data_IF_392595464936
#
_entry.id   IF_392595464936
#
_cell.length_a   1.000
_cell.length_b   1.000
_cell.length_c   1.000
_cell.angle_alpha   90.00
_cell.angle_beta   90.00
_cell.angle_gamma   90.00
#
_symmetry.space_group_name_H-M   'P 1'
#
loop_
_entity.id
_entity.type
_entity.pdbx_description
1 polymer ?
#
# COMPACT_ATOMS: atom_id res chain seq x y z
N UNK A 1 7.47 0.33 17.76
CA UNK A 1 8.50 0.45 16.37
C UNK A 1 8.17 2.04 16.05
N UNK A 2 8.50 3.25 15.97
CA UNK A 2 8.32 3.74 15.46
C UNK A 2 8.24 3.59 13.40
N UNK A 3 7.21 3.92 13.02
CA UNK A 3 6.98 3.81 11.60
C UNK A 3 6.42 4.36 11.07
N UNK A 4 6.88 5.19 9.83
CA UNK A 4 6.25 6.74 9.28
C UNK A 4 6.74 7.03 7.82
N UNK A 5 5.63 7.48 6.97
CA UNK A 5 6.06 7.71 5.64
C UNK A 5 6.21 9.09 5.47
N UNK A 6 7.81 9.76 5.17
CA UNK A 6 7.94 11.05 4.72
C UNK A 6 8.16 11.44 3.40
N UNK A 7 7.03 12.45 3.05
CA UNK A 7 7.19 12.82 1.49
C UNK A 7 8.27 13.80 1.33
N UNK A 8 8.96 13.37 0.50
CA UNK A 8 10.54 14.19 0.07
C UNK A 8 10.45 14.91 -0.95
N UNK A 9 9.44 14.55 -1.81
CA UNK A 9 9.03 15.56 -2.95
C UNK A 9 7.46 15.40 -3.42
N UNK A 10 6.82 15.90 -4.54
CA UNK A 10 5.59 15.97 -4.80
C UNK A 10 5.37 14.46 -5.06
N UNK A 11 6.54 13.50 -5.57
CA UNK A 11 5.93 12.02 -6.20
C UNK A 11 6.83 11.41 -5.31
N UNK A 12 7.36 11.69 -4.30
CA UNK A 12 8.80 10.58 -3.11
C UNK A 12 8.11 10.70 -2.23
N UNK A 13 8.27 9.72 -1.36
CA UNK A 13 8.09 9.26 -0.31
C UNK A 13 8.79 7.94 0.15
N UNK A 14 9.39 8.34 1.57
CA UNK A 14 10.68 7.30 2.30
C UNK A 14 9.70 6.88 3.51
N UNK A 15 9.55 5.44 3.21
CA UNK A 15 9.54 4.70 4.26
C UNK A 15 10.35 5.16 5.91
N UNK A 16 10.73 5.60 6.89
CA UNK A 16 11.28 5.51 8.06
C UNK A 16 10.55 4.70 9.11
N UNK A 17 11.93 3.31 9.47
CA UNK A 17 11.58 2.87 10.50
C UNK A 17 12.87 3.13 11.76
N UNK A 18 12.02 3.68 12.75
CA UNK A 18 12.92 3.98 13.22
C UNK A 18 14.41 5.53 13.17
N UNK A 19 14.13 6.00 12.31
CA UNK A 19 14.52 7.07 11.77
C UNK A 19 16.15 6.54 10.68
N UNK A 20 15.67 5.29 10.48
CA UNK A 20 16.40 4.56 9.34
C UNK A 20 15.54 4.67 8.34
N UNK A 21 15.98 5.27 6.64
CA UNK A 21 14.93 5.01 5.81
C UNK A 21 15.54 3.32 5.55
N UNK A 22 14.02 2.44 5.15
CA UNK A 22 14.22 1.32 4.59
C UNK A 22 13.29 1.31 3.41
N UNK A 23 12.71 2.24 2.77
CA UNK A 23 12.35 2.22 1.83
C UNK A 23 11.57 3.27 0.93
N UNK A 24 11.76 3.46 -0.58
CA UNK A 24 11.50 4.73 -1.05
C UNK A 24 10.39 4.09 -1.97
N UNK A 25 8.97 4.87 -2.01
CA UNK A 25 8.11 4.63 -3.07
C UNK A 25 8.48 6.66 -4.16
N UNK A 26 8.30 5.74 -5.60
CA UNK A 26 8.39 7.50 -6.29
C UNK A 26 7.52 6.94 -7.27
N UNK A 27 6.49 7.70 -7.45
CA UNK A 27 5.24 8.03 -8.53
C UNK A 27 5.89 8.53 -9.37
N UNK A 28 5.75 7.67 -11.10
CA UNK A 28 6.03 7.71 -11.78
C UNK A 28 5.07 8.81 -13.33
N UNK A 29 5.20 8.54 -14.91
CA UNK A 29 3.93 8.89 -15.11
C UNK A 29 3.04 7.85 -15.39
N UNK A 30 1.82 7.96 -15.89
CA UNK A 30 0.70 7.02 -16.30
C UNK A 30 0.22 5.89 -15.08
N UNK A 31 0.37 6.45 -13.85
CA UNK A 31 -0.09 5.39 -12.94
C UNK A 31 0.43 4.34 -12.36
N UNK A 32 2.03 4.41 -12.59
CA UNK A 32 3.42 3.61 -11.78
C UNK A 32 4.06 4.05 -11.28
N UNK A 33 4.73 3.51 -10.27
CA UNK A 33 6.05 3.81 -9.81
C UNK A 33 7.15 3.04 -9.36
N UNK A 34 7.73 3.17 -8.73
CA UNK A 34 9.44 2.73 -8.56
C UNK A 34 9.41 2.72 -7.53
N UNK A 35 9.49 1.38 -6.55
CA UNK A 35 9.79 1.06 -5.40
C UNK A 35 11.34 0.50 -4.69
N UNK A 36 12.19 0.96 -3.95
CA UNK A 36 13.40 1.10 -3.84
C UNK A 36 13.54 0.24 -2.15
N UNK A 37 13.75 -0.85 -1.63
CA UNK A 37 13.50 -1.41 -0.54
C UNK A 37 14.64 -2.62 -0.44
N UNK A 38 15.25 -3.04 0.47
CA UNK A 38 16.07 -3.96 0.72
C UNK A 38 17.45 -3.90 -0.51
N UNK A 39 17.70 -3.16 -0.64
CA UNK A 39 18.77 -2.90 -1.87
C UNK A 39 18.25 -3.68 -3.26
N UNK A 40 16.84 -4.05 -3.97
CA UNK A 40 15.80 -4.14 -4.91
C UNK A 40 15.16 -3.17 -4.95
N UNK A 41 15.34 -3.11 -6.93
CA UNK A 41 14.23 -2.20 -7.37
C UNK A 41 13.07 -2.96 -8.19
N UNK A 42 12.14 -2.59 -7.87
CA UNK A 42 10.52 -2.76 -8.59
C UNK A 42 9.89 -1.64 -8.63
N UNK A 43 9.12 -2.46 -9.93
CA UNK A 43 7.91 -1.30 -11.12
C UNK A 43 7.06 -1.86 -10.43
N UNK A 44 5.68 -0.92 -9.96
CA UNK A 44 4.35 -1.34 -9.98
C UNK A 44 4.10 -0.87 -11.17
N UNK A 45 2.86 -1.33 -11.54
CA UNK A 45 1.90 -0.69 -13.03
C UNK A 45 0.66 -1.34 -12.55
N UNK A 46 -0.20 -0.42 -13.38
CA UNK A 46 -1.21 -0.90 -13.24
C UNK A 46 -1.62 -1.52 -14.09
N UNK A 47 -2.73 -2.32 -14.23
CA UNK A 47 -2.83 -3.18 -15.01
C UNK A 47 -3.55 -2.27 -16.46
N UNK A 48 -5.03 -1.56 -15.97
CA UNK A 48 -5.60 -0.83 -17.06
C UNK A 48 -6.12 0.15 -16.31
N UNK A 49 -5.86 1.54 -16.90
CA UNK A 49 -6.30 3.22 -15.97
C UNK A 49 -7.13 3.00 -15.11
N UNK A 50 -8.01 2.02 -15.80
CA UNK A 50 -9.92 1.90 -15.08
C UNK A 50 -9.82 0.58 -13.98
N UNK A 51 -9.10 -0.03 -13.99
CA UNK A 51 -9.08 -1.09 -12.85
C UNK A 51 -8.32 -0.94 -11.93
N UNK A 52 -8.95 -1.20 -10.75
CA UNK A 52 -7.99 -1.42 -9.34
C UNK A 52 -7.29 -2.39 -9.50
N UNK A 53 -6.35 -2.96 -10.47
CA UNK A 53 -5.71 -4.09 -10.48
C UNK A 53 -4.39 -3.44 -10.47
N UNK A 54 -3.36 -3.72 -10.23
CA UNK A 54 -1.90 -3.33 -10.55
C UNK A 54 -0.84 -4.84 -10.42
N UNK A 55 -0.10 -4.59 -10.77
CA UNK A 55 1.58 -5.58 -10.59
C UNK A 55 2.83 -5.33 -9.95
N UNK A 56 3.69 -6.03 -9.27
CA UNK A 56 5.26 -5.56 -9.15
C UNK A 56 5.57 -6.33 -9.74
N UNK A 57 6.48 -5.74 -10.45
CA UNK A 57 7.73 -6.82 -11.10
C UNK A 57 9.21 -5.79 -10.62
N UNK A 58 10.28 -7.14 -10.60
CA UNK A 58 11.42 -6.83 -10.16
C UNK A 58 12.49 -6.34 -11.65
N UNK A 59 13.74 -5.80 -11.23
CA UNK A 59 14.18 -5.41 -12.52
C UNK A 59 14.27 -6.75 -13.67
N UNK A 60 14.55 -8.26 -13.27
CA UNK A 60 13.85 -8.97 -14.19
C UNK A 60 12.82 -9.02 -15.53
N UNK A 61 11.69 -8.42 -14.55
CA UNK A 61 11.05 -8.11 -15.36
C UNK A 61 9.84 -9.63 -14.51
N UNK A 62 10.36 -10.07 -13.44
CA UNK A 62 9.51 -11.55 -12.91
C UNK A 62 8.32 -10.84 -12.06
N UNK A 63 6.82 -11.38 -12.29
CA UNK A 63 6.32 -11.35 -11.31
C UNK A 63 6.48 -11.32 -10.05
N UNK A 64 6.76 -10.50 -9.32
CA UNK A 64 6.34 -10.47 -7.19
C UNK A 64 5.19 -10.17 -7.14
N UNK A 65 4.31 -9.40 -6.96
CA UNK A 65 2.93 -9.22 -6.68
C UNK A 65 2.04 -9.14 -7.92
N UNK A 66 1.16 -9.93 -7.61
CA UNK A 66 -0.39 -9.35 -8.44
C UNK A 66 -1.66 -9.06 -7.31
N UNK A 67 -2.24 -8.42 -7.82
CA UNK A 67 -3.50 -7.42 -6.77
C UNK A 67 -4.32 -6.92 -8.44
N UNK A 68 -5.67 -7.84 -7.45
CA UNK A 68 -6.52 -8.02 -8.66
C UNK A 68 -8.06 -7.78 -8.03
N UNK A 69 -9.36 -7.22 -8.42
CA UNK A 69 -10.71 -7.18 -7.86
C UNK A 69 -10.85 -8.95 -7.39
N UNK A 70 -11.22 -9.60 -6.13
CA UNK A 70 -11.93 -10.34 -5.78
C UNK A 70 -12.94 -11.05 -6.73
N UNK A 71 -13.55 -10.02 -6.71
CA UNK A 71 -15.02 -10.23 -7.55
C UNK A 71 -15.20 -9.18 -8.28
N UNK A 72 -15.65 -9.03 -9.19
CA UNK A 72 -15.69 -7.65 -10.53
C UNK A 72 -17.06 -6.78 -9.44
N UNK A 73 -17.45 -6.78 -8.43
CA UNK A 73 -18.68 -6.09 -7.66
C UNK A 73 -17.65 -6.01 -5.79
N UNK A 74 -16.93 -6.66 -5.59
CA UNK A 74 -16.07 -6.66 -4.09
C UNK A 74 -15.52 -5.31 -4.43
N UNK A 75 -15.27 -4.86 -3.10
CA UNK A 75 -14.41 -3.55 -2.56
C UNK A 75 -13.01 -4.69 -2.83
N UNK A 76 -12.90 -5.66 -1.68
CA UNK A 76 -11.90 -6.49 -1.68
C UNK A 76 -10.68 -6.29 -3.26
N UNK A 77 -9.64 -6.61 -2.75
CA UNK A 77 -8.33 -6.78 -3.51
C UNK A 77 -7.59 -7.67 -3.27
N UNK A 78 -7.96 -9.01 -4.04
CA UNK A 78 -6.99 -10.33 -3.69
C UNK A 78 -5.07 -9.89 -4.29
N UNK A 79 -4.44 -10.09 -3.08
CA UNK A 79 -3.34 -9.60 -3.31
C UNK A 79 -2.53 -10.63 -2.99
N UNK A 80 -1.21 -11.11 -4.49
CA UNK A 80 -0.68 -12.52 -4.13
C UNK A 80 0.54 -11.96 -3.72
N UNK A 81 1.48 -12.82 -3.16
CA UNK A 81 2.60 -12.59 -2.60
C UNK A 81 3.62 -13.60 -1.93
N UNK A 82 4.74 -13.98 -2.48
CA UNK A 82 5.40 -15.42 -1.94
C UNK A 82 4.95 -16.47 -1.84
N UNK A 83 3.76 -16.57 -2.65
CA UNK A 83 2.62 -17.92 -2.87
C UNK A 83 1.73 -17.81 -1.72
N UNK A 84 1.49 -16.60 -1.02
CA UNK A 84 0.13 -16.55 0.10
C UNK A 84 -0.52 -15.51 -0.49
N UNK A 85 -1.49 -15.19 0.05
CA UNK A 85 -2.67 -14.19 -0.68
C UNK A 85 -3.10 -13.74 0.84
N UNK A 86 -3.39 -12.48 0.21
CA UNK A 86 -3.73 -11.55 1.16
C UNK A 86 -5.18 -10.95 0.87
N UNK A 87 -6.16 -10.14 1.35
CA UNK A 87 -7.13 -9.16 1.06
C UNK A 87 -6.78 -7.33 1.23
N UNK A 88 -6.53 -7.01 0.61
CA UNK A 88 -6.23 -5.70 0.61
C UNK A 88 -7.86 -4.77 0.69
N UNK A 89 -8.17 -3.79 1.54
CA UNK A 89 -9.10 -3.29 1.38
C UNK A 89 -8.96 -1.95 1.87
N UNK A 90 -10.07 -0.73 1.59
CA UNK A 90 -10.32 0.41 2.02
C UNK A 90 -11.72 0.58 3.43
N UNK A 91 -11.06 1.27 3.79
CA UNK A 91 -12.20 1.05 5.03
C UNK A 91 -12.32 2.87 5.06
N UNK A 92 -13.58 3.51 5.50
CA UNK A 92 -14.16 4.98 5.57
C UNK A 92 -14.94 5.16 6.77
N UNK A 93 -14.23 4.48 7.99
CA UNK A 93 -15.29 4.96 9.03
C UNK A 93 -14.34 4.34 10.65
N UNK A 94 -13.78 6.09 10.67
CA UNK A 94 -14.20 7.50 10.98
C UNK A 94 -13.79 7.87 9.54
N UNK A 95 -12.36 7.24 9.50
CA UNK A 95 -11.30 8.20 8.39
C UNK A 95 -10.81 6.77 6.95
N UNK A 96 -10.21 7.84 6.42
CA UNK A 96 -9.57 6.64 5.19
C UNK A 96 -8.55 5.77 5.84
N UNK A 97 -8.80 4.65 5.52
CA UNK A 97 -7.37 3.91 5.99
C UNK A 97 -7.39 2.72 5.13
N UNK A 98 -6.21 2.08 4.39
CA UNK A 98 -5.99 1.00 3.39
C UNK A 98 -5.11 0.19 4.70
N UNK A 99 -5.65 -1.58 4.70
CA UNK A 99 -5.62 -2.10 5.40
C UNK A 99 -5.16 -3.39 4.24
N UNK A 100 -4.48 -4.43 4.51
CA UNK A 100 -3.98 -5.50 4.68
C UNK A 100 -3.97 -6.54 5.52
N UNK A 101 -5.41 -7.65 4.99
CA UNK A 101 -5.50 -9.00 6.14
C UNK A 101 -5.32 -9.59 5.46
N UNK A 102 -5.17 -11.08 6.54
CA UNK A 102 -4.82 -12.68 5.65
C UNK A 102 -6.75 -12.80 5.30
N UNK A 103 -6.21 -14.09 4.92
CA UNK A 103 -7.98 -14.76 4.10
C UNK A 103 -8.90 -15.07 5.61
N UNK A 104 -8.52 -14.86 6.68
CA UNK A 104 -9.31 -14.81 7.68
C UNK A 104 -10.13 -13.48 8.02
N UNK A 105 -9.37 -12.64 7.51
CA UNK A 105 -9.95 -10.81 8.05
C UNK A 105 -8.95 -10.38 8.53
N UNK A 106 -7.75 -10.96 10.14
CA UNK A 106 -7.07 -10.40 10.60
C UNK A 106 -6.11 -9.46 10.26
N UNK A 107 -6.34 -7.99 10.54
CA UNK A 107 -5.10 -7.22 10.21
C UNK A 107 -3.71 -7.94 9.76
N UNK A 108 -2.97 -7.32 9.36
CA UNK A 108 -1.56 -6.92 9.25
C UNK A 108 -0.67 -6.00 8.90
N UNK A 109 -1.36 -4.84 7.83
CA UNK A 109 -0.62 -4.10 8.15
C UNK A 109 -2.05 -3.45 7.45
N UNK A 110 -1.79 -1.73 8.16
CA UNK A 110 -2.70 -0.64 7.86
C UNK A 110 -2.08 0.57 8.20
N UNK A 111 -2.23 1.41 6.88
CA UNK A 111 -2.38 2.80 6.86
C UNK A 111 -3.82 3.53 6.64
N UNK A 112 -3.77 4.54 7.54
CA UNK A 112 -4.95 5.07 7.92
C UNK A 112 -4.80 6.45 8.36
N UNK A 113 -5.24 7.48 7.86
CA UNK A 113 -5.84 8.82 8.38
C UNK A 113 -6.19 9.07 9.81
N UNK A 114 -5.81 9.79 10.73
CA UNK A 114 -6.11 10.07 12.25
C UNK A 114 -5.72 11.40 12.66
N UNK A 115 -6.59 11.88 14.03
CA UNK A 115 -6.28 12.83 14.32
C UNK A 115 -5.54 12.87 16.07
N UNK A 116 -4.16 13.71 15.91
CA UNK A 116 -3.71 13.75 17.44
C UNK A 116 -3.58 15.12 17.59
N UNK A 117 -3.97 15.68 18.61
CA UNK A 117 -3.56 16.84 19.18
C UNK A 117 -4.30 17.85 18.40
N UNK A 118 -5.80 17.72 17.62
CA UNK A 118 -6.34 18.50 16.60
C UNK A 118 -5.72 18.41 15.22
N UNK A 119 -4.27 17.94 14.84
CA UNK A 119 -3.95 17.95 13.44
C UNK A 119 -4.14 16.53 13.09
N UNK A 120 -4.35 16.69 11.56
CA UNK A 120 -4.44 15.09 10.59
C UNK A 120 -2.72 15.09 11.20
N UNK A 121 -2.57 13.43 10.50
CA UNK A 121 -1.86 12.70 10.90
C UNK A 121 -1.69 11.09 10.39
N UNK A 122 -0.87 10.41 10.05
CA UNK A 122 -1.34 9.27 9.55
C UNK A 122 -1.07 7.99 10.45
N UNK A 123 -1.92 7.28 10.96
CA UNK A 123 -2.24 6.14 11.64
C UNK A 123 -1.46 4.91 11.21
N UNK A 124 -0.54 3.90 11.55
CA UNK A 124 0.67 3.36 10.92
C UNK A 124 -0.26 1.59 12.05
N UNK A 125 -0.57 0.80 11.28
CA UNK A 125 -0.88 -0.22 12.59
C UNK A 125 0.06 -1.59 11.84
N UNK A 126 0.72 -2.16 12.55
CA UNK A 126 1.42 -3.05 11.94
C UNK A 126 1.47 -4.52 13.15
N UNK A 127 0.92 -5.26 12.53
CA UNK A 127 0.41 -6.63 13.43
C UNK A 127 1.79 -7.82 12.78
N UNK A 128 2.83 -7.73 12.06
CA UNK A 128 3.18 -8.54 11.60
C UNK A 128 4.64 -9.20 12.83
N UNK A 129 4.75 -10.07 12.90
CA UNK A 129 6.05 -10.60 13.54
C UNK A 129 7.43 -11.25 12.77
N UNK A 130 8.24 -11.83 13.94
CA UNK A 130 9.38 -12.36 13.30
C UNK A 130 10.27 -11.63 11.85
N UNK A 131 10.25 -12.80 10.88
CA UNK A 131 10.91 -11.83 9.96
C UNK A 131 10.01 -11.27 9.04
N UNK A 132 8.81 -11.46 9.21
CA UNK A 132 7.89 -10.43 8.18
C UNK A 132 7.96 -9.01 8.24
N UNK A 133 8.43 -8.78 9.39
CA UNK A 133 8.38 -6.82 10.06
C UNK A 133 9.35 -6.21 9.03
N UNK A 134 10.38 -7.30 8.64
CA UNK A 134 11.55 -6.82 7.74
C UNK A 134 11.04 -6.56 6.67
N UNK A 135 9.75 -7.27 5.73
CA UNK A 135 9.28 -7.22 4.52
C UNK A 135 8.65 -5.80 4.17
N UNK A 136 9.77 -4.89 3.75
CA UNK A 136 8.74 -3.20 3.57
C UNK A 136 8.08 -3.21 1.80
N UNK A 137 8.31 -4.20 1.61
CA UNK A 137 7.23 -4.04 0.06
C UNK A 137 6.08 -3.81 0.15
N UNK A 138 5.87 -4.98 1.28
CA UNK A 138 3.72 -5.29 1.80
C UNK A 138 3.94 -3.53 2.41
N UNK A 139 4.39 -2.23 3.04
CA UNK A 139 4.79 -1.42 3.20
C UNK A 139 4.29 -0.36 2.08
N UNK A 140 4.87 -0.83 1.23
CA UNK A 140 4.82 0.18 -0.59
C UNK A 140 3.56 0.06 -0.91
N UNK A 141 3.49 -1.33 -0.88
CA UNK A 141 2.07 -1.33 -1.82
C UNK A 141 0.57 -0.95 -0.89
N UNK A 142 0.62 -1.12 0.41
CA UNK A 142 -0.67 -0.52 1.12
C UNK A 142 -0.17 0.61 1.18
N UNK A 143 0.79 1.51 1.14
CA UNK A 143 0.65 3.23 0.94
C UNK A 143 0.87 3.37 -0.29
N UNK A 144 1.02 2.83 -1.29
CA UNK A 144 0.48 3.45 -2.47
C UNK A 144 -0.94 3.29 -3.32
N UNK A 145 -1.70 2.01 -2.63
CA UNK A 145 -2.95 2.30 -2.24
C UNK A 145 -4.07 2.93 -1.79
N UNK A 146 -3.18 3.33 -0.52
CA UNK A 146 -3.68 4.48 0.29
C UNK A 146 -3.22 5.69 -0.28
N UNK A 147 -2.73 6.08 -0.95
CA UNK A 147 -2.35 7.38 -1.50
C UNK A 147 -2.93 7.58 -2.91
N UNK A 148 -3.05 6.54 -3.60
CA UNK A 148 -4.15 5.99 -4.51
C UNK A 148 -6.07 5.76 -4.70
N UNK A 149 -6.07 5.35 -3.52
CA UNK A 149 -7.73 6.00 -3.29
C UNK A 149 -7.91 7.42 -4.04
N UNK A 150 -8.89 7.38 -4.91
CA UNK A 150 -9.46 8.52 -4.93
C UNK A 150 -9.97 9.16 -3.91
N UNK A 151 -10.10 10.31 -3.69
CA UNK A 151 -10.93 11.39 -3.16
C UNK A 151 -12.11 10.86 -3.17
N UNK A 152 -12.84 10.41 -1.85
CA UNK A 152 -14.11 9.75 -2.21
C UNK A 152 -14.89 11.28 -2.76
N UNK A 153 -15.08 10.54 -4.11
CA UNK A 153 -15.53 11.60 -5.17
C UNK A 153 -17.35 11.52 -4.29
N UNK A 154 -17.60 12.92 -4.16
CA UNK A 154 -19.28 13.29 -3.45
C UNK A 154 -19.89 13.28 -4.36
N UNK A 155 -19.74 12.31 -5.71
CA UNK A 155 -20.82 11.90 -7.21
C UNK A 155 -20.80 9.99 -6.86
N UNK A 156 -19.97 9.62 -5.99
CA UNK A 156 -19.82 7.82 -5.84
C UNK A 156 -21.34 7.95 -5.01
N UNK A 157 -22.28 9.12 -4.50
CA UNK A 157 -23.49 8.76 -3.88
C UNK A 157 -24.80 9.08 -4.35
N UNK A 158 -25.02 9.91 -5.34
CA UNK A 158 -26.14 10.17 -6.22
C UNK A 158 -26.47 9.76 -7.23
#
# INVERSE_FOLDING_TARGET
>A
MNKYWKQTTRKVYALLVNEVQVATLQFTKNSQAEIYTQGQKYRLTRKKSWSRSFQVVNEKNHLIIEVTPRKWYSNDLLLRYQHQEYLLRHRNNPLHETVLQDLQKRDILAYGKGVENLKERITVTDHRQGNDVNDHLLDTIVWFAFRSAPELDLLDFI
#
